data_IF_765397072246
#
_entry.id   IF_765397072246
#
_cell.length_a   1.000
_cell.length_b   1.000
_cell.length_c   1.000
_cell.angle_alpha   90.00
_cell.angle_beta   90.00
_cell.angle_gamma   90.00
#
_symmetry.space_group_name_H-M   'P 1'
#
loop_
_entity.id
_entity.type
_entity.pdbx_description
1 polymer ?
#
# COMPACT_ATOMS: atom_id res chain seq x y z
N UNK A 1 -20.71 -27.80 4.18
CA UNK A 1 -19.94 -26.21 4.35
C UNK A 1 -18.01 -26.97 4.67
N UNK A 2 -17.74 -27.10 3.61
CA UNK A 2 -16.13 -27.32 3.88
C UNK A 2 -16.10 -26.13 4.25
N UNK A 3 -15.14 -26.17 5.24
CA UNK A 3 -14.04 -25.12 6.06
C UNK A 3 -13.00 -25.39 5.37
N UNK A 4 -12.71 -24.58 4.41
CA UNK A 4 -11.61 -24.16 4.41
C UNK A 4 -10.25 -24.17 5.55
N UNK A 5 -10.19 -25.14 6.53
CA UNK A 5 -9.29 -24.56 7.35
C UNK A 5 -8.09 -24.28 6.95
N UNK A 6 -6.76 -23.23 7.99
CA UNK A 6 -5.35 -22.94 7.10
C UNK A 6 -5.13 -23.93 7.88
N UNK A 7 -3.94 -24.46 6.70
CA UNK A 7 -3.39 -25.49 6.39
C UNK A 7 -2.18 -24.82 7.50
N UNK A 8 -1.81 -25.68 8.90
CA UNK A 8 -0.79 -25.18 9.56
C UNK A 8 0.71 -25.61 8.96
N UNK A 9 1.29 -23.83 9.18
CA UNK A 9 2.78 -23.86 8.59
C UNK A 9 3.74 -24.62 9.37
N UNK A 10 3.94 -25.93 9.32
CA UNK A 10 4.78 -27.09 10.04
C UNK A 10 6.10 -26.83 9.86
N UNK A 11 6.72 -25.97 9.03
CA UNK A 11 7.75 -25.78 8.34
C UNK A 11 8.37 -24.66 9.57
N UNK A 12 7.48 -23.79 9.39
CA UNK A 12 7.91 -22.86 10.67
C UNK A 12 7.88 -23.36 12.05
N UNK A 13 6.99 -24.62 12.43
CA UNK A 13 7.15 -25.03 13.80
C UNK A 13 7.90 -25.83 13.72
N UNK A 14 8.76 -26.36 12.78
CA UNK A 14 10.10 -27.28 12.88
C UNK A 14 11.22 -26.32 13.33
N UNK A 15 11.09 -25.28 12.68
CA UNK A 15 12.24 -24.32 12.49
C UNK A 15 12.56 -23.24 14.34
N UNK A 16 11.27 -23.54 15.09
CA UNK A 16 10.98 -23.00 15.89
C UNK A 16 11.54 -24.29 16.89
N UNK A 17 11.47 -25.09 17.16
CA UNK A 17 12.03 -26.58 17.53
C UNK A 17 11.48 -26.37 18.74
N UNK A 18 12.46 -27.08 19.50
CA UNK A 18 11.91 -26.82 21.49
C UNK A 18 11.89 -25.69 22.05
N UNK A 19 12.14 -24.48 21.60
CA UNK A 19 11.65 -23.35 22.26
C UNK A 19 10.28 -23.23 22.21
N UNK A 20 9.62 -22.32 23.30
CA UNK A 20 8.42 -21.90 23.22
C UNK A 20 8.24 -20.86 22.49
N UNK A 21 6.99 -20.20 22.26
CA UNK A 21 6.51 -19.61 21.00
C UNK A 21 7.00 -18.00 21.30
N UNK A 22 7.13 -18.08 23.07
CA UNK A 22 7.81 -16.38 23.36
C UNK A 22 9.11 -16.53 22.85
N UNK A 23 10.11 -17.59 23.57
CA UNK A 23 11.68 -17.68 23.45
C UNK A 23 12.14 -17.51 21.40
N UNK A 24 11.30 -18.08 20.85
CA UNK A 24 11.44 -17.58 19.79
C UNK A 24 11.08 -16.34 18.83
N UNK A 25 9.73 -16.63 19.67
CA UNK A 25 9.73 -14.45 19.17
C UNK A 25 10.65 -13.37 19.78
N UNK A 26 11.26 -13.81 20.93
CA UNK A 26 12.34 -13.02 21.43
C UNK A 26 13.41 -13.19 20.38
N UNK A 27 13.61 -14.33 19.85
CA UNK A 27 14.65 -14.19 18.58
C UNK A 27 14.59 -13.73 17.63
N UNK A 28 13.51 -13.83 17.64
CA UNK A 28 12.89 -12.82 16.05
C UNK A 28 12.98 -11.44 16.46
N UNK A 29 12.77 -10.95 17.60
CA UNK A 29 12.99 -9.43 17.46
C UNK A 29 14.26 -8.90 18.17
N UNK A 30 15.27 -10.66 18.26
CA UNK A 30 16.86 -9.50 18.39
C UNK A 30 17.02 -9.49 17.00
N UNK A 31 16.99 -11.01 16.07
CA UNK A 31 17.96 -11.05 14.92
C UNK A 31 17.40 -9.78 13.57
N UNK A 32 15.84 -9.14 14.23
CA UNK A 32 15.17 -7.72 13.50
C UNK A 32 16.11 -6.82 13.90
N UNK A 33 16.39 -6.72 15.13
CA UNK A 33 17.44 -5.34 15.89
C UNK A 33 18.83 -5.94 15.36
N UNK A 34 19.43 -6.75 15.34
CA UNK A 34 21.30 -7.26 14.19
C UNK A 34 20.73 -6.22 13.06
N UNK A 35 19.66 -6.28 11.90
CA UNK A 35 19.80 -5.95 10.51
C UNK A 35 18.38 -4.75 10.53
N UNK A 36 18.32 -4.05 11.82
CA UNK A 36 17.73 -2.81 11.66
C UNK A 36 16.01 -2.55 11.50
N UNK A 37 15.81 -4.31 11.73
CA UNK A 37 14.19 -3.83 11.50
C UNK A 37 13.64 -3.94 13.09
N UNK A 38 12.40 -2.83 12.81
CA UNK A 38 11.28 -3.17 14.21
C UNK A 38 10.29 -4.07 13.91
N UNK A 39 10.31 -4.94 14.62
CA UNK A 39 8.93 -6.07 14.61
C UNK A 39 8.45 -6.12 15.73
N UNK A 40 6.78 -5.78 16.06
CA UNK A 40 6.74 -6.49 17.48
C UNK A 40 5.87 -7.98 17.69
N UNK A 41 6.93 -8.88 17.44
CA UNK A 41 6.77 -10.01 17.13
C UNK A 41 6.90 -10.62 18.71
N UNK A 42 5.74 -11.13 18.77
CA UNK A 42 5.08 -11.71 20.42
C UNK A 42 4.64 -13.78 20.19
N UNK A 43 4.40 -14.27 21.08
CA UNK A 43 4.02 -15.85 21.04
C UNK A 43 2.86 -15.74 20.51
N UNK A 44 1.84 -14.88 20.28
CA UNK A 44 0.65 -14.58 19.42
C UNK A 44 1.01 -14.94 18.05
N UNK A 45 1.74 -14.05 17.67
CA UNK A 45 2.22 -13.97 16.12
C UNK A 45 2.65 -15.17 15.36
N UNK A 46 3.86 -15.91 16.61
CA UNK A 46 4.38 -17.11 16.25
C UNK A 46 2.88 -17.90 15.81
N UNK A 47 2.41 -18.17 16.83
CA UNK A 47 0.95 -19.08 17.05
C UNK A 47 0.32 -18.30 15.61
N UNK A 48 -0.04 -17.38 15.50
CA UNK A 48 -0.98 -17.03 14.24
C UNK A 48 0.04 -17.58 12.65
N UNK A 49 1.30 -17.75 12.52
CA UNK A 49 2.17 -18.12 11.59
C UNK A 49 2.13 -19.91 11.78
N UNK A 50 2.21 -20.70 12.71
CA UNK A 50 2.30 -21.62 13.26
C UNK A 50 0.54 -22.59 12.47
N UNK A 51 -0.28 -21.72 13.23
CA UNK A 51 -1.81 -22.22 12.69
C UNK A 51 -1.88 -21.65 10.82
N UNK A 52 -1.19 -21.13 10.33
CA UNK A 52 -1.38 -20.77 8.74
C UNK A 52 -2.33 -19.54 9.05
N UNK A 53 -3.04 -19.00 9.52
CA UNK A 53 -3.66 -17.61 9.96
C UNK A 53 -2.55 -16.40 8.77
N UNK A 54 -1.42 -16.67 8.92
CA UNK A 54 -0.38 -15.38 8.75
C UNK A 54 0.51 -16.59 7.58
N UNK A 55 0.02 -16.84 6.20
CA UNK A 55 0.23 -17.27 4.73
C UNK A 55 1.19 -16.68 4.38
N UNK A 56 1.52 -15.19 4.77
CA UNK A 56 2.46 -14.72 4.33
C UNK A 56 2.70 -13.90 4.86
N UNK A 57 3.98 -13.57 5.42
CA UNK A 57 4.87 -12.14 6.22
C UNK A 57 4.71 -10.88 5.49
N UNK A 58 4.46 -9.90 6.30
CA UNK A 58 4.83 -8.48 5.75
C UNK A 58 6.59 -8.44 5.70
N UNK A 59 6.92 -7.34 4.65
CA UNK A 59 8.23 -7.96 4.25
C UNK A 59 9.71 -7.28 5.57
N UNK A 60 8.97 -6.80 6.45
CA UNK A 60 9.91 -6.41 7.77
C UNK A 60 10.33 -7.87 8.46
N UNK A 61 9.15 -9.07 8.32
CA UNK A 61 9.07 -10.57 9.30
C UNK A 61 10.15 -10.85 7.64
N UNK A 62 9.37 -10.40 6.72
CA UNK A 62 10.37 -11.20 6.49
C UNK A 62 11.88 -11.56 5.83
N UNK A 63 12.46 -10.34 5.66
CA UNK A 63 13.86 -9.64 5.98
C UNK A 63 14.27 -10.60 7.23
N UNK A 64 13.89 -10.58 8.32
CA UNK A 64 13.91 -10.85 9.90
C UNK A 64 14.11 -12.75 9.55
N UNK A 65 13.46 -13.22 8.95
CA UNK A 65 13.21 -14.74 8.47
C UNK A 65 14.70 -15.18 7.94
N UNK A 66 14.58 -14.53 6.49
CA UNK A 66 15.64 -14.76 6.11
C UNK A 66 16.91 -14.81 6.52
N UNK A 67 17.04 -13.48 7.45
CA UNK A 67 18.28 -13.46 7.89
C UNK A 67 18.56 -14.31 9.16
N UNK A 68 17.51 -14.77 9.91
CA UNK A 68 17.84 -16.14 11.04
C UNK A 68 18.03 -17.28 10.03
N UNK A 69 17.50 -17.55 9.13
CA UNK A 69 17.52 -18.87 8.31
C UNK A 69 18.62 -18.68 6.67
N UNK A 70 19.70 -18.03 6.83
CA UNK A 70 20.32 -17.72 5.64
C UNK A 70 20.47 -19.04 4.76
N UNK A 71 20.24 -18.67 3.22
CA UNK A 71 20.10 -19.89 2.54
C UNK A 71 18.70 -20.57 2.04
N UNK A 72 17.61 -20.45 2.88
CA UNK A 72 16.26 -20.50 3.11
C UNK A 72 15.21 -19.81 2.09
N UNK A 73 14.56 -20.11 1.17
CA UNK A 73 13.44 -19.04 0.93
C UNK A 73 11.90 -19.42 1.94
N UNK A 74 11.04 -18.24 1.04
CA UNK A 74 10.20 -18.15 2.12
C UNK A 74 8.97 -19.34 2.24
N UNK A 75 9.48 -19.84 0.92
CA UNK A 75 8.57 -20.86 0.38
C UNK A 75 9.00 -22.28 1.58
N UNK A 76 10.69 -22.61 2.34
CA UNK A 76 11.19 -23.52 2.74
C UNK A 76 10.39 -23.11 3.94
N UNK A 77 10.49 -21.98 4.51
CA UNK A 77 9.39 -21.77 5.66
C UNK A 77 8.31 -21.91 6.01
N UNK A 78 7.78 -22.84 5.31
CA UNK A 78 6.09 -22.67 4.89
C UNK A 78 5.18 -21.61 4.78
N UNK A 79 5.57 -20.51 4.13
CA UNK A 79 5.19 -19.62 3.65
C UNK A 79 4.49 -19.41 2.67
N UNK A 80 3.78 -19.01 1.96
CA UNK A 80 2.84 -19.09 0.60
C UNK A 80 2.95 -17.92 -0.37
N UNK A 81 3.73 -17.86 -1.50
CA UNK A 81 4.18 -16.68 -2.38
C UNK A 81 2.53 -15.85 -2.77
N UNK A 82 2.74 -14.62 -2.30
CA UNK A 82 2.37 -13.22 -1.99
C UNK A 82 1.18 -13.24 -3.22
N UNK A 83 1.31 -13.30 -4.52
CA UNK A 83 0.36 -13.74 -5.62
C UNK A 83 -0.58 -14.61 -4.99
N UNK A 84 -0.57 -15.83 -4.60
CA UNK A 84 -1.42 -16.55 -4.71
C UNK A 84 -2.65 -16.64 -3.26
N UNK A 85 -1.78 -15.65 -2.09
CA UNK A 85 -2.68 -15.71 -0.95
C UNK A 85 -3.70 -14.27 -1.28
N UNK A 86 -3.06 -13.29 -2.08
CA UNK A 86 -3.63 -12.32 -3.03
C UNK A 86 -4.98 -12.75 -3.83
N UNK A 87 -4.32 -13.75 -4.71
CA UNK A 87 -5.30 -14.56 -5.77
C UNK A 87 -6.89 -15.25 -5.41
N UNK A 88 -6.70 -16.02 -4.06
CA UNK A 88 -7.99 -16.04 -3.80
C UNK A 88 -9.46 -15.66 -3.91
N UNK A 89 -8.95 -14.61 -4.10
CA UNK A 89 -10.56 -13.67 -4.06
C UNK A 89 -11.49 -13.58 -5.31
N UNK A 90 -11.25 -13.98 -6.45
CA UNK A 90 -11.19 -14.32 -7.85
C UNK A 90 -11.71 -14.71 -8.36
N UNK A 91 -11.92 -16.58 -8.06
CA UNK A 91 -12.26 -17.88 -8.59
C UNK A 91 -13.14 -18.31 -8.15
N UNK A 92 -14.45 -17.82 -8.00
CA UNK A 92 -15.68 -18.73 -7.84
C UNK A 92 -16.93 -18.18 -8.78
N UNK A 93 -16.75 -19.23 -10.37
CA UNK A 93 -17.60 -18.56 -11.57
C UNK A 93 -17.65 -19.12 -12.53
N UNK A 94 -17.77 -20.07 -12.61
CA UNK A 94 -17.64 -20.95 -13.71
C UNK A 94 -18.92 -21.12 -14.89
N UNK A 95 -19.05 -20.84 -15.88
CA UNK A 95 -20.36 -21.46 -16.72
C UNK A 95 -19.31 -20.69 -18.43
N UNK A 96 -19.93 -21.11 -19.75
CA UNK A 96 -18.70 -22.35 -20.17
C UNK A 96 -18.72 -21.94 -21.71
N UNK A 97 -17.63 -22.90 -22.36
CA UNK A 97 -16.96 -22.08 -23.54
C UNK A 97 -17.79 -23.17 -24.97
N UNK A 98 -17.73 -22.61 -26.17
CA UNK A 98 -17.80 -22.98 -27.63
C UNK A 98 -17.36 -22.24 -28.43
N UNK A 99 -17.15 -22.73 -29.60
CA UNK A 99 -16.41 -23.74 -30.41
C UNK A 99 -15.20 -23.16 -31.22
N UNK A 100 -14.21 -23.96 -32.25
CA UNK A 100 -13.56 -23.48 -33.31
C UNK A 100 -13.47 -23.05 -34.91
N UNK A 101 -12.33 -23.25 -35.38
CA UNK A 101 -11.80 -23.54 -36.65
C UNK A 101 -12.42 -22.50 -37.61
N UNK A 102 -10.96 -22.78 -39.16
CA UNK A 102 -10.15 -24.03 -39.13
C UNK A 102 -9.13 -22.85 -39.98
N UNK A 103 -7.81 -23.73 -40.75
CA UNK A 103 -6.54 -23.31 -40.66
C UNK A 103 -6.32 -23.73 -41.60
N UNK A 104 -4.66 -23.26 -41.92
CA UNK A 104 -3.47 -23.77 -42.96
C UNK A 104 -3.20 -23.16 -43.98
N UNK A 105 -1.79 -22.99 -45.02
CA UNK A 105 -0.49 -23.99 -44.28
C UNK A 105 0.72 -23.67 -44.45
N UNK A 106 1.80 -24.60 -43.46
CA UNK A 106 3.01 -24.71 -43.75
C UNK A 106 4.29 -23.19 -43.87
N UNK A 107 5.16 -23.06 -43.23
CA UNK A 107 6.36 -23.98 -42.85
C UNK A 107 7.59 -24.82 -43.60
N UNK A 108 8.92 -24.04 -43.42
CA UNK A 108 9.69 -24.66 -42.31
C UNK A 108 10.47 -23.99 -41.77
N UNK A 109 11.48 -24.32 -40.22
CA UNK A 109 11.19 -25.20 -39.23
C UNK A 109 12.59 -25.20 -38.80
N UNK A 110 12.56 -24.57 -37.44
CA UNK A 110 13.43 -24.87 -35.96
C UNK A 110 15.23 -25.49 -36.10
N UNK A 111 15.53 -25.32 -34.48
CA UNK A 111 15.13 -25.55 -33.69
C UNK A 111 15.95 -24.16 -32.89
N UNK A 112 16.18 -23.71 -31.66
CA UNK A 112 15.17 -24.07 -30.21
C UNK A 112 15.97 -23.64 -28.80
N UNK A 113 15.53 -22.34 -28.42
CA UNK A 113 15.55 -22.51 -26.84
C UNK A 113 14.39 -21.42 -26.31
N UNK A 114 13.77 -22.19 -25.88
CA UNK A 114 12.47 -22.24 -24.94
C UNK A 114 11.92 -20.89 -24.43
N UNK A 115 10.60 -20.50 -24.54
CA UNK A 115 9.75 -20.52 -24.29
C UNK A 115 9.41 -19.31 -22.76
N UNK A 116 9.19 -18.41 -23.15
CA UNK A 116 7.88 -17.37 -23.27
C UNK A 116 6.51 -18.47 -22.95
N UNK A 117 5.78 -17.69 -21.91
CA UNK A 117 4.80 -16.56 -21.89
C UNK A 117 4.30 -16.64 -20.29
N UNK A 118 3.57 -15.50 -20.09
CA UNK A 118 2.79 -14.62 -20.39
C UNK A 118 2.40 -12.94 -20.08
N UNK A 119 1.43 -12.26 -19.73
CA UNK A 119 0.27 -11.42 -19.31
C UNK A 119 1.13 -10.39 -18.14
N UNK A 120 1.71 -9.40 -18.43
CA UNK A 120 1.14 -8.11 -17.65
C UNK A 120 -0.34 -7.62 -18.22
N UNK A 121 -1.29 -8.46 -18.00
CA UNK A 121 -2.72 -8.04 -18.06
C UNK A 121 -3.98 -8.73 -17.74
N UNK A 122 -4.20 -8.22 -16.04
CA UNK A 122 -5.89 -8.09 -16.11
C UNK A 122 -6.48 -6.73 -15.04
N UNK A 123 -5.47 -5.67 -15.01
CA UNK A 123 -5.92 -4.14 -14.58
C UNK A 123 -5.52 -3.30 -15.27
N UNK A 124 -5.59 -3.46 -16.65
CA UNK A 124 -5.64 -2.07 -17.75
C UNK A 124 -6.53 -2.20 -18.80
N UNK A 125 -7.80 -1.84 -19.04
CA UNK A 125 -8.38 -2.20 -20.51
C UNK A 125 -9.54 -1.20 -20.40
N UNK A 126 -9.49 0.12 -20.07
CA UNK A 126 -9.68 1.15 -20.55
C UNK A 126 -8.99 2.50 -20.36
N UNK A 127 -8.28 3.71 -20.62
CA UNK A 127 -8.30 3.67 -22.32
C UNK A 127 -6.58 3.79 -23.17
N UNK A 128 -6.41 3.04 -23.98
CA UNK A 128 -5.46 4.20 -24.81
C UNK A 128 -5.88 3.39 -26.03
N UNK A 129 -6.33 3.77 -26.97
CA UNK A 129 -5.59 3.79 -28.45
C UNK A 129 -6.22 4.68 -29.09
N UNK A 130 -5.34 5.96 -29.47
CA UNK A 130 -4.40 6.46 -30.08
C UNK A 130 -3.29 7.80 -29.79
N UNK A 131 -2.36 7.12 -30.83
CA UNK A 131 -0.84 7.97 -30.39
C UNK A 131 -0.71 8.50 -31.58
N UNK A 132 -0.64 9.64 -31.35
CA UNK A 132 -0.98 11.28 -32.07
C UNK A 132 -0.55 12.35 -32.20
N UNK A 133 0.88 12.47 -31.69
CA UNK A 133 1.22 14.33 -31.81
C UNK A 133 0.83 14.99 -30.22
N UNK A 134 1.75 15.32 -29.65
CA UNK A 134 2.23 17.11 -29.33
C UNK A 134 3.60 17.26 -27.77
N UNK A 135 4.46 17.45 -28.45
CA UNK A 135 5.70 17.95 -27.33
C UNK A 135 5.09 18.21 -26.30
N UNK A 136 6.32 18.34 -25.44
CA UNK A 136 6.91 19.22 -24.06
C UNK A 136 5.67 19.74 -22.77
N UNK A 137 6.41 19.19 -21.70
CA UNK A 137 6.37 19.90 -20.46
C UNK A 137 7.45 18.91 -19.30
N UNK A 138 8.51 18.68 -19.50
CA UNK A 138 9.18 18.46 -18.36
C UNK A 138 9.75 19.08 -17.15
N UNK A 139 9.80 20.29 -17.11
CA UNK A 139 10.13 21.30 -16.21
C UNK A 139 10.14 21.11 -15.20
N UNK A 140 9.36 20.58 -14.29
CA UNK A 140 8.70 21.34 -12.95
C UNK A 140 8.93 19.97 -11.86
N UNK A 141 9.71 18.97 -11.95
CA UNK A 141 10.64 17.94 -11.61
C UNK A 141 12.21 18.44 -11.33
N UNK A 142 12.61 18.95 -11.40
CA UNK A 142 14.21 19.22 -11.28
C UNK A 142 15.06 18.78 -12.10
N UNK A 143 15.39 18.49 -12.96
CA UNK A 143 16.11 17.48 -13.65
C UNK A 143 16.54 18.18 -15.24
N UNK A 144 17.38 19.82 -14.92
CA UNK A 144 17.92 20.55 -15.79
C UNK A 144 18.62 21.24 -15.44
N UNK A 145 19.96 21.93 -15.98
CA UNK A 145 20.64 22.68 -15.73
C UNK A 145 19.90 24.19 -16.34
N UNK A 146 20.82 25.84 -15.45
CA UNK A 146 20.44 26.78 -15.35
C UNK A 146 20.33 27.26 -17.04
N UNK A 147 19.42 28.20 -17.85
CA UNK A 147 19.15 29.33 -18.46
C UNK A 147 18.06 30.61 -17.89
N UNK A 148 19.02 31.73 -17.45
CA UNK A 148 18.28 32.58 -17.38
C UNK A 148 17.98 33.14 -18.55
N UNK A 149 16.67 34.03 -18.73
CA UNK A 149 15.96 35.05 -19.48
C UNK A 149 14.72 35.55 -18.37
N UNK A 150 14.26 36.87 -18.67
CA UNK A 150 13.60 37.96 -17.95
C UNK A 150 12.44 38.23 -18.13
N UNK A 151 11.23 38.48 -17.61
CA UNK A 151 10.13 40.04 -17.33
C UNK A 151 9.00 38.67 -17.82
N UNK A 152 7.92 39.37 -17.05
CA UNK A 152 6.41 38.69 -17.60
C UNK A 152 5.82 38.56 -16.29
N UNK A 153 5.17 39.35 -15.20
CA UNK A 153 4.35 39.43 -14.34
C UNK A 153 3.02 38.40 -14.67
N UNK A 154 3.12 37.35 -15.08
CA UNK A 154 1.55 36.92 -15.28
C UNK A 154 0.79 36.78 -13.87
N UNK A 155 -0.68 37.24 -14.14
CA UNK A 155 -1.55 36.79 -13.05
C UNK A 155 -1.24 35.06 -12.67
N UNK A 156 -0.67 34.42 -11.48
CA UNK A 156 -0.92 32.59 -11.44
C UNK A 156 -2.29 32.55 -12.04
N UNK A 157 -1.67 31.91 -13.18
CA UNK A 157 -3.24 31.30 -14.63
C UNK A 157 -3.09 29.76 -13.29
N UNK A 158 -4.58 29.91 -12.59
CA UNK A 158 -4.48 28.48 -11.76
C UNK A 158 -4.56 27.45 -12.56
N UNK A 159 -3.95 26.50 -11.95
CA UNK A 159 -3.36 25.79 -12.90
C UNK A 159 -4.47 24.42 -12.87
N UNK A 160 -4.54 24.17 -14.33
CA UNK A 160 -6.04 23.44 -14.13
C UNK A 160 -5.44 21.87 -13.95
N UNK A 161 -6.58 21.85 -12.99
CA UNK A 161 -5.76 19.89 -11.97
C UNK A 161 -6.49 18.75 -13.20
N UNK A 162 -6.23 18.31 -13.65
CA UNK A 162 -6.60 17.20 -14.71
C UNK A 162 -6.35 15.58 -14.11
N UNK A 163 -6.27 14.47 -14.56
CA UNK A 163 -6.77 13.30 -14.15
C UNK A 163 -4.40 13.28 -14.18
N UNK A 164 -4.07 14.04 -15.08
CA UNK A 164 -2.64 13.42 -14.87
C UNK A 164 -1.68 13.75 -13.21
N UNK A 165 -2.61 15.05 -12.79
CA UNK A 165 -2.74 15.09 -11.26
C UNK A 165 -2.82 14.34 -10.51
N UNK A 166 -4.23 14.09 -10.72
CA UNK A 166 -5.02 12.73 -9.17
C UNK A 166 -4.12 11.43 -9.50
N UNK A 167 -3.82 11.36 -10.87
CA UNK A 167 -3.16 9.97 -11.30
C UNK A 167 -1.84 9.96 -10.17
N UNK A 168 -1.06 11.11 -10.59
CA UNK A 168 -0.06 11.15 -9.91
C UNK A 168 0.15 11.09 -8.32
N UNK A 169 -0.73 11.60 -7.56
CA UNK A 169 -1.04 11.38 -6.12
C UNK A 169 -1.61 10.15 -6.11
N UNK A 170 -2.37 9.42 -6.40
CA UNK A 170 -2.63 8.11 -6.28
C UNK A 170 -1.72 7.05 -6.91
N UNK A 171 -0.75 7.35 -7.34
CA UNK A 171 0.66 6.60 -7.48
C UNK A 171 1.32 6.74 -6.71
N UNK A 172 1.55 8.26 -6.30
CA UNK A 172 2.59 8.68 -5.05
C UNK A 172 2.24 7.71 -3.26
N UNK A 173 1.20 7.70 -3.34
CA UNK A 173 0.27 6.93 -2.18
C UNK A 173 0.68 5.52 -2.41
N UNK A 174 0.25 4.85 -3.61
CA UNK A 174 0.67 3.50 -3.62
C UNK A 174 2.53 3.14 -3.32
N UNK A 175 3.33 4.27 -4.01
CA UNK A 175 4.61 4.18 -3.73
C UNK A 175 4.94 4.20 -2.74
N UNK A 176 4.59 5.21 -1.58
CA UNK A 176 5.29 4.96 0.06
C UNK A 176 4.50 3.69 0.71
N UNK A 177 3.19 3.59 0.47
CA UNK A 177 2.77 2.49 0.94
C UNK A 177 3.93 0.94 0.19
N UNK A 178 4.54 0.85 -0.72
CA UNK A 178 5.37 -0.29 -1.11
C UNK A 178 6.93 0.21 -0.82
N UNK A 179 7.04 1.53 -0.30
CA UNK A 179 8.80 1.66 0.05
C UNK A 179 8.66 1.44 1.99
N UNK A 180 7.29 1.95 2.49
CA UNK A 180 7.51 1.59 3.82
C UNK A 180 7.55 0.41 4.17
N UNK A 181 6.47 -1.04 3.49
CA UNK A 181 6.69 -2.20 3.11
C UNK A 181 8.18 -3.03 3.27
N UNK A 182 9.03 -2.36 2.56
CA UNK A 182 10.13 -2.73 1.95
C UNK A 182 11.38 -1.99 2.63
N UNK A 183 11.53 -1.08 3.60
CA UNK A 183 12.02 -0.44 4.37
C UNK A 183 11.68 0.13 5.48
N UNK A 184 10.78 0.27 6.44
CA UNK A 184 9.90 0.58 7.55
C UNK A 184 9.79 1.74 7.40
N UNK A 185 9.65 2.97 8.05
CA UNK A 185 9.61 4.23 8.04
C UNK A 185 10.49 5.03 8.21
N UNK A 186 11.71 4.46 9.35
CA UNK A 186 12.90 5.52 9.19
C UNK A 186 13.42 5.81 8.03
N UNK A 187 13.67 7.48 7.63
CA UNK A 187 14.04 8.08 6.39
C UNK A 187 13.08 8.17 5.49
N UNK A 188 12.02 7.16 5.66
CA UNK A 188 10.77 7.75 4.36
C UNK A 188 10.45 8.75 4.53
N UNK A 189 9.96 9.15 5.76
CA UNK A 189 8.97 10.24 6.27
C UNK A 189 9.20 11.03 5.22
N UNK A 190 10.60 11.88 5.66
CA UNK A 190 11.02 13.22 4.96
C UNK A 190 10.46 13.12 3.66
N UNK A 191 11.01 12.10 2.60
CA UNK A 191 10.51 11.74 1.66
C UNK A 191 8.85 12.15 1.03
N UNK A 192 8.29 10.99 1.85
CA UNK A 192 6.82 11.27 1.76
C UNK A 192 6.48 12.66 1.81
N UNK A 193 6.87 13.16 2.69
CA UNK A 193 6.15 14.36 3.14
C UNK A 193 6.26 15.42 1.62
N UNK A 194 6.98 15.20 0.62
CA UNK A 194 7.13 16.07 -0.47
C UNK A 194 5.55 15.81 -1.54
N UNK A 195 5.45 14.62 -1.71
CA UNK A 195 4.22 14.48 -2.62
C UNK A 195 2.63 14.80 -1.82
N UNK A 196 2.94 15.08 -0.08
CA UNK A 196 1.88 15.32 0.57
C UNK A 196 1.35 17.05 0.28
N UNK A 197 2.77 17.60 0.27
CA UNK A 197 2.77 19.36 0.15
C UNK A 197 2.28 19.35 -1.02
N UNK A 198 2.88 18.45 -2.46
CA UNK A 198 1.84 18.67 -3.65
C UNK A 198 1.06 18.87 -4.19
N UNK A 199 0.13 17.87 -3.48
CA UNK A 199 -1.08 17.29 -3.13
C UNK A 199 -1.94 18.56 -2.52
N UNK A 200 -1.54 18.82 -1.89
CA UNK A 200 -2.00 20.02 -1.13
C UNK A 200 -1.93 21.63 -1.55
N UNK A 201 -0.72 21.58 -2.42
CA UNK A 201 -0.33 22.75 -3.53
C UNK A 201 -1.67 22.50 -4.60
N UNK A 202 -2.10 21.32 -5.07
CA UNK A 202 -3.01 21.35 -5.69
C UNK A 202 -4.26 21.75 -5.38
N UNK A 203 -4.50 21.47 -4.31
CA UNK A 203 -5.54 21.76 -3.77
C UNK A 203 -6.13 23.40 -3.35
N UNK A 204 -5.00 24.35 -2.92
CA UNK A 204 -5.08 24.96 -2.82
C UNK A 204 -5.11 26.00 -4.36
N UNK A 205 -4.49 26.13 -5.04
CA UNK A 205 -4.00 26.38 -6.20
C UNK A 205 -4.77 26.27 -7.47
N UNK A 206 -5.26 25.03 -7.31
CA UNK A 206 -5.55 24.03 -8.43
C UNK A 206 -6.91 24.47 -8.65
N UNK A 207 -7.59 25.06 -9.98
CA UNK A 207 -8.68 24.83 -10.53
C UNK A 207 -9.24 23.43 -11.22
N UNK A 208 -10.33 22.42 -10.56
CA UNK A 208 -11.09 21.50 -11.22
C UNK A 208 -11.91 21.95 -11.91
N UNK A 209 -12.05 21.36 -13.35
CA UNK A 209 -13.19 21.49 -13.89
C UNK A 209 -14.37 20.50 -13.81
N UNK A 210 -13.79 18.87 -13.40
CA UNK A 210 -14.68 18.31 -13.03
C UNK A 210 -15.04 17.76 -11.47
N UNK A 211 -16.05 17.60 -10.89
CA UNK A 211 -16.67 17.42 -9.65
C UNK A 211 -15.45 15.60 -9.09
N UNK A 212 -15.72 14.63 -9.73
CA UNK A 212 -15.02 13.50 -9.83
C UNK A 212 -13.59 13.71 -9.68
N UNK A 213 -12.82 14.45 -10.67
CA UNK A 213 -11.68 15.27 -10.46
C UNK A 213 -10.91 15.69 -9.06
N UNK A 214 -11.97 16.74 -8.76
CA UNK A 214 -11.42 17.06 -7.33
C UNK A 214 -11.54 15.96 -6.14
N UNK A 215 -12.61 15.65 -6.45
CA UNK A 215 -13.21 14.70 -5.18
C UNK A 215 -12.27 13.33 -5.01
N UNK A 216 -11.52 12.45 -6.51
CA UNK A 216 -10.38 11.96 -6.50
C UNK A 216 -9.06 12.78 -5.87
N UNK A 217 -8.70 14.18 -5.77
CA UNK A 217 -7.82 14.98 -5.66
C UNK A 217 -8.09 14.84 -3.51
N UNK A 218 -8.71 14.93 -3.66
CA UNK A 218 -9.12 15.02 -2.09
C UNK A 218 -8.97 13.37 -1.20
N UNK A 219 -9.73 12.43 -1.97
CA UNK A 219 -9.15 11.14 -1.50
C UNK A 219 -8.14 10.83 -1.62
N UNK A 220 -7.05 11.15 -2.62
CA UNK A 220 -5.36 10.75 -2.81
C UNK A 220 -4.72 11.64 -1.97
N UNK A 221 -4.99 12.78 -1.65
CA UNK A 221 -4.29 13.68 -0.71
C UNK A 221 -4.84 13.34 0.64
N UNK A 222 -5.88 13.24 1.45
CA UNK A 222 -6.10 12.37 2.59
C UNK A 222 -5.82 11.30 2.64
N UNK A 223 -5.65 10.09 1.64
CA UNK A 223 -4.59 8.72 1.50
C UNK A 223 -3.02 9.13 1.83
N UNK A 224 -2.73 10.21 1.12
CA UNK A 224 -1.49 10.56 1.14
C UNK A 224 -1.16 10.89 2.78
N UNK A 225 -1.95 11.72 3.47
CA UNK A 225 -1.98 12.32 4.72
C UNK A 225 -1.88 11.03 5.35
N UNK A 226 -2.82 10.03 5.96
CA UNK A 226 -2.77 9.13 6.55
C UNK A 226 -1.37 8.31 6.11
N UNK A 227 -0.98 8.12 4.76
CA UNK A 227 0.31 7.63 4.36
C UNK A 227 1.60 7.94 5.47
N UNK A 228 1.26 9.38 5.30
CA UNK A 228 2.07 9.78 6.10
C UNK A 228 2.68 10.38 7.23
N UNK A 229 1.50 10.38 8.10
CA UNK A 229 0.84 9.77 9.15
C UNK A 229 1.14 8.77 9.77
N UNK A 230 1.14 7.72 9.34
CA UNK A 230 1.91 6.24 9.43
C UNK A 230 3.81 6.48 9.60
N UNK A 231 4.08 6.98 8.83
CA UNK A 231 5.63 6.76 8.67
C UNK A 231 6.37 7.78 9.76
N UNK A 232 5.60 9.09 10.00
CA UNK A 232 5.69 9.55 11.66
C UNK A 232 5.29 8.81 12.72
N UNK A 233 4.75 8.20 12.84
CA UNK A 233 3.94 7.26 13.70
C UNK A 233 5.07 6.42 14.57
N UNK A 234 5.33 5.56 13.40
CA UNK A 234 6.50 4.35 13.14
C UNK A 234 7.47 5.30 13.79
N UNK A 235 8.03 6.10 12.96
CA UNK A 235 9.21 6.63 13.66
C UNK A 235 9.45 7.70 15.42
N UNK A 236 8.62 7.54 16.22
CA UNK A 236 7.89 8.05 17.00
C UNK A 236 7.74 9.78 17.38
N UNK A 237 7.21 10.22 16.28
CA UNK A 237 6.99 11.73 15.77
C UNK A 237 5.61 11.97 15.79
N UNK A 238 5.14 11.38 17.19
CA UNK A 238 3.54 10.95 17.42
C UNK A 238 3.09 12.78 17.05
N UNK A 239 3.42 13.41 17.75
CA UNK A 239 2.83 15.18 17.01
C UNK A 239 2.83 14.87 15.65
N UNK A 240 3.99 15.10 15.01
CA UNK A 240 3.16 15.00 13.39
C UNK A 240 2.23 14.53 12.94
N UNK A 241 2.35 12.41 13.21
CA UNK A 241 1.88 11.88 12.97
C UNK A 241 -0.42 12.43 13.32
N UNK A 242 -0.11 12.78 14.81
CA UNK A 242 -1.40 13.43 15.19
C UNK A 242 -1.95 14.70 14.20
N UNK A 243 -1.09 15.72 13.54
CA UNK A 243 -1.72 16.65 12.65
C UNK A 243 -1.51 16.01 11.01
N UNK A 244 -0.86 14.80 10.62
CA UNK A 244 -1.31 14.25 9.57
C UNK A 244 -2.47 13.75 9.74
N UNK A 245 -3.11 13.11 10.51
CA UNK A 245 -4.10 12.14 10.68
C UNK A 245 -5.60 13.15 11.17
N UNK A 246 -5.27 14.58 11.66
CA UNK A 246 -6.41 15.67 11.37
C UNK A 246 -6.66 16.09 10.24
N UNK A 247 -5.63 16.45 9.06
CA UNK A 247 -5.59 16.94 7.89
C UNK A 247 -5.52 15.89 7.08
N UNK A 248 -5.94 14.36 7.61
CA UNK A 248 -6.43 13.05 6.22
C UNK A 248 -8.21 13.64 6.68
N UNK A 249 -8.43 13.43 8.29
CA UNK A 249 -10.07 13.81 8.48
C UNK A 249 -10.50 14.68 8.68
N UNK A 250 -9.82 15.98 7.93
CA UNK A 250 -10.30 17.39 7.32
C UNK A 250 -10.84 17.24 5.89
N UNK A 251 -10.14 16.43 5.08
CA UNK A 251 -9.84 16.64 3.63
C UNK A 251 -10.35 15.37 3.17
N UNK A 252 -11.11 13.97 4.34
CA UNK A 252 -12.33 13.33 3.99
C UNK A 252 -13.31 13.59 4.10
N UNK A 253 -13.99 15.06 5.27
CA UNK A 253 -15.01 15.09 5.62
C UNK A 253 -15.92 16.55 4.33
N UNK A 254 -14.32 17.01 4.08
CA UNK A 254 -14.85 18.07 2.96
C UNK A 254 -15.13 17.24 1.21
N UNK A 255 -14.69 15.70 1.56
CA UNK A 255 -14.75 15.03 0.36
C UNK A 255 -16.22 14.19 0.63
N UNK A 256 -16.73 14.26 1.42
CA UNK A 256 -17.91 13.68 2.24
C UNK A 256 -17.40 11.57 1.94
N UNK A 257 -16.19 11.70 2.52
CA UNK A 257 -15.52 10.15 2.09
C UNK A 257 -15.82 9.51 3.60
N UNK A 258 -16.68 8.42 3.85
CA UNK A 258 -17.06 8.04 4.78
C UNK A 258 -15.99 6.94 5.30
N UNK A 259 -15.00 5.81 3.98
CA UNK A 259 -13.75 5.38 4.46
C UNK A 259 -12.93 6.36 4.96
N UNK A 260 -12.06 6.80 4.30
CA UNK A 260 -10.97 7.91 4.71
C UNK A 260 -11.46 8.13 6.09
N UNK A 261 -12.61 8.71 6.64
CA UNK A 261 -13.04 9.37 7.52
C UNK A 261 -12.88 8.24 8.60
N UNK A 262 -13.34 6.75 8.33
CA UNK A 262 -13.20 5.62 9.66
C UNK A 262 -11.36 5.20 9.39
N UNK A 263 -10.56 5.52 8.26
CA UNK A 263 -9.24 5.43 8.31
C UNK A 263 -8.71 6.23 8.97
N UNK A 264 -9.00 7.68 9.02
CA UNK A 264 -8.19 8.45 9.64
C UNK A 264 -8.43 8.05 11.06
N UNK A 265 -9.63 7.76 11.49
CA UNK A 265 -9.82 7.41 12.99
C UNK A 265 -9.45 6.49 13.67
N UNK A 266 -9.39 5.56 13.06
CA UNK A 266 -8.39 3.67 13.16
C UNK A 266 -7.03 4.18 13.57
N UNK A 267 -6.31 5.21 12.36
CA UNK A 267 -5.12 5.32 12.79
C UNK A 267 -4.62 6.32 13.71
N UNK A 268 -6.04 7.41 14.05
CA UNK A 268 -5.78 7.74 15.59
C UNK A 268 -5.94 7.09 16.83
N UNK A 269 -6.76 5.88 16.72
CA UNK A 269 -6.58 5.27 17.49
C UNK A 269 -5.61 4.36 17.90
N UNK A 270 -4.28 3.98 16.88
CA UNK A 270 -3.24 3.33 17.50
C UNK A 270 -2.26 4.35 17.97
N UNK A 271 -2.35 5.87 17.12
CA UNK A 271 -1.69 6.55 18.00
C UNK A 271 -1.70 7.15 19.63
N UNK A 272 -3.26 7.13 19.34
CA UNK A 272 -3.54 7.58 21.42
C UNK A 272 -3.46 6.36 21.82
N UNK A 273 -3.13 4.83 21.69
CA UNK A 273 -2.71 3.71 22.49
C UNK A 273 -1.69 4.03 22.71
N UNK A 274 -0.63 4.27 21.64
CA UNK A 274 0.72 4.17 21.67
C UNK A 274 0.85 5.23 21.91
N UNK A 275 0.45 6.21 22.42
CA UNK A 275 1.05 7.19 23.46
C UNK A 275 0.38 7.21 24.91
N UNK A 276 -0.21 6.40 24.83
CA UNK A 276 -0.65 5.59 26.58
C UNK A 276 -1.87 6.32 26.86
N UNK A 277 -2.62 6.92 26.06
CA UNK A 277 -4.17 7.81 26.11
C UNK A 277 -5.28 6.62 25.50
N UNK A 278 -5.55 5.61 26.63
CA UNK A 278 -6.62 4.43 26.18
C UNK A 278 -7.87 5.05 25.87
N UNK A 279 -8.07 5.88 26.80
CA UNK A 279 -9.87 6.46 26.11
C UNK A 279 -9.94 7.40 25.55
N UNK A 280 -8.88 7.85 24.67
CA UNK A 280 -8.75 8.57 23.31
C UNK A 280 -8.97 7.73 22.33
N UNK A 281 -8.01 6.71 23.10
CA UNK A 281 -7.87 5.39 21.48
C UNK A 281 -9.32 4.82 21.33
N UNK A 282 -9.93 4.67 22.46
CA UNK A 282 -11.15 4.01 22.46
C UNK A 282 -12.48 4.98 21.82
N UNK A 283 -12.35 6.20 22.41
CA UNK A 283 -13.23 7.48 21.35
C UNK A 283 -13.07 7.30 20.19
N UNK A 284 -11.48 7.17 19.91
CA UNK A 284 -11.34 7.40 18.00
C UNK A 284 -11.75 6.04 17.28
N UNK A 285 -11.47 4.66 18.22
CA UNK A 285 -12.29 3.31 17.31
C UNK A 285 -13.69 3.36 17.39
N UNK A 286 -14.58 4.03 18.24
CA UNK A 286 -15.64 4.13 18.01
C UNK A 286 -16.37 5.16 17.11
N UNK A 287 -15.52 6.43 16.85
CA UNK A 287 -15.17 7.38 15.88
C UNK A 287 -15.51 6.84 14.63
N UNK A 288 -14.54 5.97 13.88
CA UNK A 288 -14.40 5.22 12.98
C UNK A 288 -15.36 4.43 12.68
N UNK A 289 -15.80 3.56 13.83
CA UNK A 289 -17.00 2.62 13.62
C UNK A 289 -18.61 3.19 13.12
N UNK A 290 -18.62 4.37 13.78
CA UNK A 290 -19.47 5.24 13.53
C UNK A 290 -19.46 5.70 12.09
N UNK A 291 -18.08 6.16 11.44
CA UNK A 291 -18.13 6.76 10.07
C UNK A 291 -18.51 5.46 9.47
N UNK A 292 -17.97 3.87 9.35
CA UNK A 292 -17.76 3.08 8.94
C UNK A 292 -19.44 2.47 8.27
N UNK A 293 -20.36 2.64 9.52
CA UNK A 293 -21.31 2.38 9.14
C UNK A 293 -22.23 2.30 8.48
N UNK A 294 -22.28 3.42 7.78
CA UNK A 294 -22.48 3.94 5.77
C UNK A 294 -22.05 2.91 5.05
N UNK A 295 -21.09 2.56 4.83
CA UNK A 295 -20.31 1.49 4.22
C UNK A 295 -21.05 0.41 4.04
N UNK A 296 -21.77 -0.12 5.10
CA UNK A 296 -22.22 -1.36 5.06
C UNK A 296 -21.67 -2.70 5.34
N UNK A 297 -20.39 -2.29 4.98
CA UNK A 297 -19.19 -3.80 5.11
C UNK A 297 -19.17 -4.41 6.11
N UNK A 298 -19.20 -5.54 6.83
CA UNK A 298 -18.53 -5.89 7.99
C UNK A 298 -17.40 -6.42 8.16
N UNK A 299 -16.50 -5.83 7.41
CA UNK A 299 -15.15 -5.94 7.58
C UNK A 299 -14.43 -5.02 8.22
N UNK A 300 -15.15 -3.31 8.26
CA UNK A 300 -15.27 -2.08 8.56
C UNK A 300 -15.87 -1.63 10.21
N UNK A 301 -16.49 -2.72 10.84
CA UNK A 301 -17.55 -3.12 11.98
C UNK A 301 -16.61 -3.71 12.87
#
# INVERSE_FOLDING_TARGET
MVSTGAVPNLAFRQLRGQRSAGEFAAAVRRAAREIGEQVACDARYIGRVESGEIRCPNYAYERVFLHMFPGASLADLGFSARESVRGRGARSGSAPAAPAAPSAPASPSVPDESHHTDEESDVLRRVFMMGGTATVAAASLGLGGPSASAAGVSLPAQRRVGESEVDAVEQAVRRIRVLDDRRGGDGLYRQAARPLRAAYELLDTGTTTRRAVADRLHAGAGELAISVGWLAHDSGRFEDARSHYAEALATARLAGDAGLEAHAFCNTSFLARDAGRPREAVRAAEAGQRAARTLGSPRLL
#
